data_IF_909425466002
#
_entry.id   IF_909425466002
#
_cell.length_a   1.000
_cell.length_b   1.000
_cell.length_c   1.000
_cell.angle_alpha   90.00
_cell.angle_beta   90.00
_cell.angle_gamma   90.00
#
_symmetry.space_group_name_H-M   'P 1'
#
loop_
_entity.id
_entity.type
_entity.pdbx_description
1 polymer ?
#
# COMPACT_ATOMS: atom_id res chain seq x y z
N UNK A 1 24.46 41.54 -35.09
CA UNK A 1 23.82 40.18 -35.38
C UNK A 1 24.14 38.92 -34.95
N UNK A 2 23.70 38.23 -34.60
CA UNK A 2 24.01 36.82 -34.61
C UNK A 2 23.22 36.35 -35.91
N UNK A 3 23.85 35.39 -37.01
CA UNK A 3 23.27 34.42 -37.72
C UNK A 3 22.10 34.08 -37.67
N UNK A 4 21.10 34.41 -38.80
CA UNK A 4 19.30 33.79 -38.13
C UNK A 4 20.55 31.79 -38.45
N UNK A 5 19.62 31.49 -37.62
CA UNK A 5 19.87 29.82 -37.77
C UNK A 5 19.36 29.14 -38.99
N UNK A 6 19.41 28.27 -39.13
CA UNK A 6 18.58 27.32 -40.24
C UNK A 6 17.88 26.87 -39.98
N UNK A 7 16.47 26.53 -40.84
CA UNK A 7 15.43 25.57 -40.47
C UNK A 7 15.88 24.64 -40.11
N UNK A 8 16.69 23.71 -40.41
CA UNK A 8 16.93 22.73 -39.48
C UNK A 8 17.80 22.39 -38.00
N UNK A 9 18.17 23.60 -37.75
CA UNK A 9 18.97 24.13 -36.85
C UNK A 9 18.28 24.44 -35.83
N UNK A 10 17.02 25.05 -36.03
CA UNK A 10 16.31 25.54 -35.11
C UNK A 10 15.10 24.67 -34.85
N UNK A 11 14.59 23.74 -36.12
CA UNK A 11 14.00 23.19 -35.12
C UNK A 11 14.50 21.74 -34.37
N UNK A 12 15.61 21.03 -34.55
CA UNK A 12 16.78 20.72 -34.07
C UNK A 12 17.04 21.37 -32.10
N UNK A 13 17.27 22.61 -32.28
CA UNK A 13 16.99 23.41 -31.22
C UNK A 13 15.45 23.19 -29.71
N UNK A 14 14.69 23.29 -31.04
CA UNK A 14 13.10 23.14 -30.44
C UNK A 14 12.88 21.99 -29.88
N UNK A 15 13.40 20.66 -30.49
CA UNK A 15 13.24 19.53 -29.95
C UNK A 15 13.99 19.45 -28.65
N UNK A 16 14.82 19.76 -28.50
CA UNK A 16 15.91 19.44 -27.73
C UNK A 16 15.57 20.78 -25.94
N UNK A 17 15.27 21.92 -26.50
CA UNK A 17 14.53 22.49 -25.62
C UNK A 17 13.28 22.00 -25.13
N UNK A 18 11.93 21.20 -25.60
CA UNK A 18 11.37 20.85 -24.99
C UNK A 18 11.77 19.80 -24.41
N UNK A 19 12.58 18.54 -24.96
CA UNK A 19 12.24 17.66 -23.98
C UNK A 19 13.58 18.28 -23.02
N UNK A 20 14.12 19.21 -22.88
CA UNK A 20 14.60 19.47 -22.00
C UNK A 20 13.57 20.47 -20.36
N UNK A 21 12.95 20.73 -21.25
CA UNK A 21 11.49 21.52 -20.34
C UNK A 21 10.77 20.50 -19.58
N UNK A 22 9.82 19.40 -20.56
CA UNK A 22 9.85 18.37 -20.23
C UNK A 22 9.99 17.66 -19.13
N UNK A 23 11.96 17.22 -19.48
CA UNK A 23 12.87 17.08 -17.93
C UNK A 23 12.16 18.07 -16.81
N UNK A 24 12.68 18.91 -16.76
CA UNK A 24 12.58 20.02 -15.23
C UNK A 24 11.25 20.14 -14.85
N UNK A 25 9.91 20.07 -15.68
CA UNK A 25 9.01 19.41 -15.08
C UNK A 25 8.48 18.66 -14.06
N UNK A 26 8.84 17.42 -15.10
CA UNK A 26 8.58 15.86 -14.28
C UNK A 26 9.11 16.11 -13.07
N UNK A 27 10.62 16.21 -13.14
CA UNK A 27 11.59 16.23 -11.86
C UNK A 27 11.20 17.04 -10.96
N UNK A 28 10.67 18.48 -11.19
CA UNK A 28 9.96 19.31 -10.19
C UNK A 28 8.38 18.79 -9.63
N UNK A 29 7.87 18.25 -10.39
CA UNK A 29 6.40 17.54 -9.95
C UNK A 29 6.62 16.58 -9.27
N UNK A 30 7.51 15.73 -9.48
CA UNK A 30 8.53 14.65 -8.59
C UNK A 30 8.25 14.79 -7.17
N UNK A 31 9.75 15.77 -7.22
CA UNK A 31 10.55 16.62 -6.17
C UNK A 31 9.52 17.14 -5.45
N UNK A 32 8.13 18.11 -5.68
CA UNK A 32 7.46 18.73 -4.46
C UNK A 32 6.45 18.03 -4.18
N UNK A 33 6.43 16.56 -5.08
CA UNK A 33 5.42 15.09 -4.50
C UNK A 33 4.02 15.84 -4.73
N UNK A 34 3.98 16.50 -5.89
CA UNK A 34 2.74 16.79 -6.92
C UNK A 34 2.61 15.70 -7.69
N UNK A 35 3.45 14.68 -8.46
CA UNK A 35 3.80 13.76 -8.94
C UNK A 35 4.12 12.46 -7.83
N UNK A 36 3.30 11.89 -7.41
CA UNK A 36 3.11 10.94 -6.36
C UNK A 36 3.75 9.20 -6.67
N UNK A 37 4.06 8.92 -8.04
CA UNK A 37 4.24 7.71 -8.48
C UNK A 37 5.64 7.40 -8.17
N UNK A 38 5.47 6.54 -7.48
CA UNK A 38 7.06 6.04 -6.39
C UNK A 38 7.81 5.65 -7.19
N UNK A 39 7.59 4.79 -8.85
CA UNK A 39 8.55 4.13 -9.38
C UNK A 39 9.13 5.45 -10.34
N UNK A 40 8.56 6.63 -10.78
CA UNK A 40 9.14 7.63 -11.45
C UNK A 40 10.02 8.38 -10.15
N UNK A 41 9.35 8.44 -9.22
CA UNK A 41 10.01 9.47 -7.65
C UNK A 41 11.15 8.40 -7.31
N UNK A 42 11.70 7.26 -7.65
CA UNK A 42 12.98 5.99 -7.24
C UNK A 42 13.86 6.08 -8.62
N UNK A 43 12.95 6.12 -9.99
CA UNK A 43 14.37 6.38 -11.00
C UNK A 43 14.80 7.75 -11.16
N UNK A 44 13.86 9.00 -11.04
CA UNK A 44 14.81 10.09 -11.03
C UNK A 44 15.29 10.91 -10.18
N UNK A 45 15.63 10.20 -9.11
CA UNK A 45 15.67 10.34 -7.40
C UNK A 45 14.92 11.48 -7.04
N UNK A 46 14.10 11.91 -7.25
CA UNK A 46 13.32 12.28 -6.32
C UNK A 46 12.43 12.38 -5.61
N UNK A 47 12.07 13.15 -4.19
CA UNK A 47 11.19 12.78 -2.95
C UNK A 47 11.00 11.62 -2.23
N UNK A 48 11.66 10.60 -2.47
CA UNK A 48 11.96 9.05 -1.85
C UNK A 48 12.84 9.58 -0.77
N UNK A 49 13.62 10.27 -0.63
CA UNK A 49 14.48 10.49 0.86
C UNK A 49 14.21 11.56 1.36
N UNK A 50 12.96 12.54 1.16
CA UNK A 50 12.44 13.73 2.07
C UNK A 50 11.94 13.24 3.20
N UNK A 51 11.87 13.89 4.44
CA UNK A 51 11.09 13.44 5.52
C UNK A 51 11.06 11.83 5.94
N UNK A 52 12.48 11.42 5.90
CA UNK A 52 12.35 9.98 6.21
C UNK A 52 12.43 9.91 7.84
N UNK A 53 11.24 8.68 7.76
CA UNK A 53 10.51 8.68 9.31
C UNK A 53 10.65 9.49 10.17
N UNK A 54 10.07 10.67 9.39
CA UNK A 54 9.19 11.85 10.16
C UNK A 54 7.87 11.78 10.25
N UNK A 55 7.13 10.76 10.05
CA UNK A 55 5.48 10.39 9.92
C UNK A 55 5.55 9.51 11.24
N UNK A 56 6.55 8.75 11.43
CA UNK A 56 6.83 8.12 12.84
C UNK A 56 6.44 8.53 13.69
N UNK A 57 5.86 8.26 14.96
CA UNK A 57 5.48 8.63 16.29
C UNK A 57 7.21 8.45 17.00
N UNK A 58 7.65 7.58 16.51
CA UNK A 58 9.04 6.97 17.06
C UNK A 58 10.80 8.27 16.98
N UNK A 59 9.95 9.08 15.84
CA UNK A 59 10.86 9.95 15.98
C UNK A 59 10.07 11.67 15.92
N UNK A 60 9.02 11.59 15.56
CA UNK A 60 8.42 12.87 15.94
C UNK A 60 7.62 13.57 17.18
N UNK A 61 7.32 12.55 18.31
CA UNK A 61 6.98 12.71 19.43
C UNK A 61 8.43 13.21 20.60
N UNK A 62 9.17 12.10 20.53
CA UNK A 62 10.61 12.54 21.13
C UNK A 62 10.80 14.00 20.78
N UNK A 63 11.15 13.80 19.87
CA UNK A 63 11.35 15.63 19.18
C UNK A 63 10.81 16.78 19.25
N UNK A 64 9.23 16.60 19.15
CA UNK A 64 8.31 17.15 20.05
C UNK A 64 8.60 17.82 21.24
N UNK A 65 8.82 16.55 21.75
CA UNK A 65 8.68 16.61 23.91
C UNK A 65 10.16 17.23 24.01
N UNK A 66 11.24 17.21 23.76
CA UNK A 66 12.46 17.92 23.39
C UNK A 66 12.20 19.27 23.13
N UNK A 67 11.72 19.41 21.65
CA UNK A 67 11.29 21.37 21.24
C UNK A 67 10.53 21.82 22.50
N UNK A 68 9.49 20.98 22.98
CA UNK A 68 8.24 21.93 23.82
C UNK A 68 8.83 22.01 25.13
N UNK A 69 10.04 21.14 26.02
CA UNK A 69 10.67 20.97 27.29
C UNK A 69 11.43 21.92 27.33
N UNK A 70 12.67 21.86 26.22
CA UNK A 70 13.47 22.62 26.06
C UNK A 70 12.79 24.17 26.01
N UNK A 71 12.05 24.34 25.46
CA UNK A 71 11.75 25.72 25.12
C UNK A 71 10.34 25.87 25.96
N UNK A 72 10.09 24.91 27.08
CA UNK A 72 9.47 25.37 28.48
C UNK A 72 10.36 26.02 29.81
N UNK A 73 11.08 25.47 29.70
CA UNK A 73 12.37 26.15 30.44
C UNK A 73 13.15 26.95 30.45
N UNK A 74 13.41 27.34 28.67
CA UNK A 74 14.23 28.73 28.40
C UNK A 74 14.13 30.06 29.33
N UNK A 75 14.87 30.43 29.84
CA UNK A 75 15.63 31.43 30.18
C UNK A 75 15.93 32.78 28.98
N UNK A 76 16.70 31.82 28.71
CA UNK A 76 17.49 32.62 27.11
C UNK A 76 17.25 31.82 25.71
N UNK A 77 17.46 32.30 24.70
CA UNK A 77 17.61 31.55 23.30
C UNK A 77 18.69 30.48 23.82
N UNK A 78 18.38 29.69 22.98
CA UNK A 78 19.30 28.14 22.68
C UNK A 78 20.77 28.24 22.08
N UNK A 79 21.33 28.07 22.64
CA UNK A 79 23.13 28.58 22.76
C UNK A 79 23.52 27.71 21.00
N UNK A 80 23.03 25.97 20.78
CA UNK A 80 22.96 25.08 20.24
C UNK A 80 21.75 24.36 19.78
N UNK A 81 21.54 23.89 19.02
CA UNK A 81 19.37 23.28 18.78
C UNK A 81 20.32 21.34 19.73
N UNK A 82 19.20 21.60 20.17
CA UNK A 82 19.15 19.83 20.89
C UNK A 82 19.26 18.92 19.77
N UNK A 83 19.78 17.39 20.17
CA UNK A 83 20.25 16.83 19.49
C UNK A 83 18.90 16.11 18.38
N UNK A 84 17.99 15.65 19.31
CA UNK A 84 16.58 15.05 18.55
C UNK A 84 15.88 16.11 17.91
N UNK A 85 15.90 17.34 17.88
CA UNK A 85 15.45 18.58 16.71
C UNK A 85 16.82 18.93 16.13
N UNK A 86 17.93 18.76 15.92
CA UNK A 86 18.70 18.43 15.20
C UNK A 86 18.73 17.03 14.14
N UNK A 87 18.22 16.08 14.67
CA UNK A 87 17.87 15.01 13.73
C UNK A 87 16.78 14.85 12.70
N UNK A 88 15.47 15.97 13.75
CA UNK A 88 14.35 16.27 13.26
C UNK A 88 14.48 17.57 11.73
N UNK A 89 15.38 18.52 12.00
CA UNK A 89 16.02 19.51 11.16
C UNK A 89 16.98 18.86 9.46
N UNK A 90 17.72 17.53 9.91
CA UNK A 90 18.27 16.78 8.84
C UNK A 90 17.41 16.34 8.34
N UNK A 91 16.37 15.47 8.87
CA UNK A 91 15.26 14.41 7.88
C UNK A 91 14.53 15.70 7.07
N UNK A 92 14.01 16.90 7.82
CA UNK A 92 13.71 17.88 7.07
C UNK A 92 14.44 18.59 5.78
N UNK A 93 15.51 18.34 5.36
CA UNK A 93 16.39 19.25 5.02
C UNK A 93 17.19 18.04 3.95
N UNK A 94 16.80 16.88 4.41
CA UNK A 94 17.54 16.14 3.05
C UNK A 94 16.58 15.93 2.15
N UNK A 95 17.26 15.58 1.04
CA UNK A 95 16.50 15.37 -0.47
C UNK A 95 15.46 16.91 -1.01
N UNK A 96 15.31 18.39 -0.24
CA UNK A 96 14.29 19.09 -0.48
C UNK A 96 15.48 19.55 -1.45
N UNK A 97 14.55 20.42 -2.25
CA UNK A 97 14.74 21.57 -3.20
C UNK A 97 14.64 22.96 -2.90
N UNK A 98 13.66 23.26 -2.02
CA UNK A 98 13.27 24.46 -1.12
C UNK A 98 14.56 25.26 -1.11
N UNK A 99 14.53 26.89 -1.14
CA UNK A 99 15.10 27.50 -0.47
C UNK A 99 15.81 27.82 0.87
N UNK A 100 16.97 28.29 1.44
CA UNK A 100 17.02 27.74 2.40
C UNK A 100 16.32 28.86 3.13
N UNK A 101 15.44 29.67 3.17
CA UNK A 101 14.21 30.79 3.97
C UNK A 101 13.05 30.01 3.83
N UNK A 102 12.88 29.36 2.95
CA UNK A 102 11.76 28.65 3.00
C UNK A 102 11.71 27.60 3.90
N UNK A 103 12.47 26.36 3.87
CA UNK A 103 12.61 25.82 4.74
C UNK A 103 12.91 26.18 6.48
N UNK A 104 14.10 26.95 6.60
CA UNK A 104 13.97 27.50 8.30
C UNK A 104 12.45 27.77 8.67
N UNK A 105 11.72 28.41 8.16
CA UNK A 105 10.70 28.88 8.19
C UNK A 105 9.41 28.21 8.05
N UNK A 106 9.31 26.80 7.30
CA UNK A 106 8.66 25.98 7.62
C UNK A 106 8.92 25.29 8.91
N UNK A 107 10.39 24.71 9.01
CA UNK A 107 10.86 24.13 10.67
C UNK A 107 10.12 25.03 11.58
N UNK A 108 10.52 26.19 11.50
CA UNK A 108 10.13 27.71 12.63
C UNK A 108 8.67 27.54 12.93
N UNK A 109 8.15 27.83 11.67
CA UNK A 109 6.19 27.37 11.92
C UNK A 109 5.72 26.17 12.36
N UNK A 110 6.54 24.78 12.09
CA UNK A 110 5.90 23.63 12.77
C UNK A 110 6.59 23.89 14.18
N UNK A 111 7.38 23.96 14.86
CA UNK A 111 7.72 24.04 15.82
C UNK A 111 6.92 25.22 16.65
N UNK A 112 6.65 26.19 16.06
CA UNK A 112 6.13 27.17 17.25
C UNK A 112 4.57 26.22 17.62
N UNK A 113 4.19 25.94 16.35
CA UNK A 113 2.79 24.81 16.15
C UNK A 113 2.87 23.68 17.85
N UNK A 114 3.72 23.64 17.70
CA UNK A 114 4.33 22.66 18.95
C UNK A 114 3.95 23.29 20.34
N UNK A 115 4.07 24.80 20.45
CA UNK A 115 4.05 25.39 21.46
C UNK A 115 3.06 26.04 21.98
N UNK A 116 2.19 25.37 23.11
CA UNK A 116 1.16 25.71 23.80
C UNK A 116 0.93 27.11 24.05
N UNK A 117 2.18 27.78 24.83
CA UNK A 117 2.40 29.18 25.26
C UNK A 117 3.11 30.44 24.39
N UNK A 118 2.64 31.64 23.92
CA UNK A 118 3.58 32.45 23.18
C UNK A 118 5.14 32.73 24.57
N UNK A 119 5.57 32.06 24.02
CA UNK A 119 6.70 31.85 24.36
C UNK A 119 7.69 32.10 23.06
N UNK A 120 7.90 33.05 22.41
CA UNK A 120 9.15 33.41 21.36
C UNK A 120 10.27 33.91 22.39
N UNK A 121 11.54 32.80 22.40
CA UNK A 121 12.81 33.74 22.51
C UNK A 121 13.63 32.07 22.35
N UNK A 122 13.35 30.88 22.86
CA UNK A 122 14.13 29.48 22.74
C UNK A 122 14.64 29.69 21.36
N UNK A 123 14.26 29.67 20.13
CA UNK A 123 14.95 29.82 18.70
C UNK A 123 14.47 30.65 17.88
N UNK A 124 14.91 31.03 16.74
CA UNK A 124 14.61 31.88 15.73
C UNK A 124 15.13 31.23 14.27
N UNK A 125 14.41 32.05 13.50
CA UNK A 125 14.71 31.50 12.09
C UNK A 125 16.11 31.70 11.39
N UNK A 126 17.39 32.53 11.82
CA UNK A 126 18.82 32.79 11.82
C UNK A 126 19.58 31.71 12.19
N UNK A 127 18.69 31.14 13.68
CA UNK A 127 19.27 30.46 14.20
C UNK A 127 19.33 28.86 13.50
N UNK A 128 18.17 28.35 12.75
CA UNK A 128 17.78 27.13 12.18
C UNK A 128 18.29 27.17 10.72
N UNK A 129 18.41 28.62 9.97
CA UNK A 129 19.34 28.80 8.74
C UNK A 129 20.98 28.28 9.17
N UNK A 130 21.40 28.78 10.12
CA UNK A 130 22.89 28.33 10.27
C UNK A 130 23.12 26.97 10.66
N UNK A 131 22.26 26.44 11.40
CA UNK A 131 22.11 24.83 11.81
C UNK A 131 21.95 24.36 10.35
N UNK A 132 21.02 24.24 9.28
CA UNK A 132 21.02 23.76 8.37
C UNK A 132 22.27 23.96 7.46
N UNK A 133 22.83 24.78 7.33
CA UNK A 133 24.50 25.68 6.39
C UNK A 133 25.41 24.64 7.60
N UNK A 134 25.44 24.38 8.68
CA UNK A 134 26.13 23.45 9.30
C UNK A 134 26.30 21.84 9.09
N UNK A 135 25.13 21.49 8.87
CA UNK A 135 24.81 19.98 8.56
C UNK A 135 25.11 19.58 7.38
N UNK A 136 24.37 20.24 6.26
CA UNK A 136 24.18 19.97 4.93
C UNK A 136 25.07 20.84 3.92
N UNK A 137 24.82 20.72 2.64
CA UNK A 137 25.23 21.37 1.94
C UNK A 137 24.22 21.12 0.53
N UNK A 138 23.87 22.33 0.05
CA UNK A 138 23.11 22.73 -1.36
C UNK A 138 23.73 22.30 -2.43
N UNK A 139 23.43 21.39 -3.01
CA UNK A 139 24.17 21.07 -4.24
C UNK A 139 23.11 20.55 -5.66
N UNK A 140 23.87 21.35 -6.60
CA UNK A 140 23.21 21.49 -7.76
C UNK A 140 23.43 20.63 -8.54
N UNK A 141 22.91 19.40 -9.31
CA UNK A 141 22.99 18.38 -9.69
C UNK A 141 22.66 18.35 -11.47
N UNK A 142 22.04 19.44 -11.39
CA UNK A 142 21.60 19.94 -12.80
C UNK A 142 22.28 21.41 -13.51
N UNK A 143 21.71 21.84 -14.86
CA UNK A 143 22.88 23.09 -15.23
C UNK A 143 22.23 24.62 -14.27
N UNK A 144 22.99 25.02 -13.69
CA UNK A 144 22.62 26.16 -12.95
C UNK A 144 22.99 27.54 -13.67
N UNK A 145 22.25 28.64 -13.67
CA UNK A 145 22.83 29.70 -14.00
C UNK A 145 24.36 30.11 -13.31
N UNK A 146 25.13 30.89 -13.90
CA UNK A 146 26.23 31.29 -13.72
C UNK A 146 26.10 32.50 -12.58
N UNK A 147 25.35 33.11 -12.09
CA UNK A 147 25.40 33.82 -11.29
C UNK A 147 23.82 33.60 -9.95
N UNK A 148 23.64 32.40 -9.94
CA UNK A 148 22.69 32.04 -9.09
C UNK A 148 23.39 31.93 -7.72
N UNK A 149 22.44 32.58 -6.91
CA UNK A 149 22.73 32.32 -5.09
C UNK A 149 22.27 31.31 -4.68
N UNK A 150 23.10 30.57 -4.50
CA UNK A 150 23.27 29.14 -3.87
C UNK A 150 22.60 28.85 -2.75
N UNK A 151 21.87 29.62 -2.18
CA UNK A 151 21.16 29.59 -1.10
C UNK A 151 19.46 29.72 -0.84
N UNK A 152 19.04 30.26 -2.16
CA UNK A 152 17.93 31.23 -2.71
C UNK A 152 17.81 30.85 -4.30
N UNK A 153 17.97 30.16 -5.09
CA UNK A 153 18.00 29.66 -6.16
C UNK A 153 17.36 28.47 -6.51
N UNK A 154 16.03 28.66 -7.39
CA UNK A 154 14.98 27.59 -7.09
C UNK A 154 14.86 27.46 -8.61
N UNK A 155 15.59 27.92 -9.52
CA UNK A 155 15.71 28.02 -10.68
C UNK A 155 15.71 25.91 -10.84
N UNK A 156 14.64 25.45 -11.68
CA UNK A 156 14.23 23.94 -12.11
C UNK A 156 15.43 23.28 -12.88
N UNK A 157 16.11 23.95 -13.83
CA UNK A 157 17.57 23.95 -14.19
C UNK A 157 18.34 23.11 -13.82
N UNK A 158 18.66 23.89 -12.48
CA UNK A 158 20.05 24.07 -11.49
C UNK A 158 19.71 22.72 -10.78
N UNK A 159 18.53 21.77 -10.58
CA UNK A 159 17.99 21.12 -9.65
C UNK A 159 18.89 21.14 -8.38
N UNK A 160 18.65 22.28 -7.80
CA UNK A 160 19.37 22.42 -6.29
C UNK A 160 18.52 21.28 -5.14
N UNK A 161 19.44 20.81 -4.54
CA UNK A 161 18.76 19.82 -3.54
C UNK A 161 19.76 19.64 -2.78
N UNK A 162 19.03 20.20 -1.15
CA UNK A 162 20.29 19.51 -0.15
C UNK A 162 20.45 18.28 0.38
N UNK A 163 21.74 18.44 0.83
CA UNK A 163 22.06 16.65 1.01
C UNK A 163 22.78 17.42 2.61
N UNK A 164 22.60 16.40 3.70
CA UNK A 164 22.93 16.03 4.76
C UNK A 164 24.01 15.47 4.53
N UNK A 165 25.74 15.91 5.19
CA UNK A 165 26.68 15.34 4.92
C UNK A 165 27.17 14.08 5.92
N UNK A 166 26.85 14.23 7.34
CA UNK A 166 26.94 13.15 8.55
C UNK A 166 25.53 12.21 8.51
N UNK A 167 25.60 11.72 7.42
CA UNK A 167 24.43 11.29 7.26
C UNK A 167 23.62 9.93 8.30
N UNK A 168 24.88 8.79 9.14
CA UNK A 168 24.88 8.79 9.94
C UNK A 168 24.94 8.44 11.17
N UNK A 169 24.81 9.75 11.43
CA UNK A 169 24.85 10.52 12.76
C UNK A 169 23.19 10.86 12.90
N UNK A 170 22.84 11.23 12.16
CA UNK A 170 20.55 11.54 11.67
C UNK A 170 19.46 10.65 11.64
N UNK A 171 20.41 9.29 10.69
CA UNK A 171 19.37 8.62 9.56
C UNK A 171 20.02 6.99 10.29
N UNK A 172 18.70 6.06 10.42
CA UNK A 172 19.57 4.85 10.68
C UNK A 172 19.86 3.89 9.28
N UNK A 173 20.16 2.60 9.51
CA UNK A 173 21.02 1.92 7.93
C UNK A 173 20.31 2.39 6.73
N UNK A 174 18.64 2.26 7.28
CA UNK A 174 17.87 1.54 5.98
C UNK A 174 18.00 3.37 5.49
N UNK A 175 17.50 4.06 5.79
CA UNK A 175 17.13 5.76 5.39
C UNK A 175 18.34 6.10 4.79
N UNK A 176 19.82 5.87 5.50
CA UNK A 176 20.86 5.98 4.69
C UNK A 176 21.26 5.17 3.23
N UNK A 177 20.66 3.87 3.42
CA UNK A 177 20.58 3.36 1.94
C UNK A 177 19.83 3.73 1.15
N UNK A 178 18.89 4.20 1.39
CA UNK A 178 17.76 5.16 0.76
C UNK A 178 18.02 6.49 0.27
N UNK A 179 19.12 7.09 0.92
CA UNK A 179 19.99 8.50 0.78
C UNK A 179 20.82 8.40 -0.33
N UNK A 180 21.66 7.35 0.00
CA UNK A 180 22.67 6.58 -1.15
C UNK A 180 22.13 6.07 -2.19
N UNK A 181 21.30 5.27 -2.50
CA UNK A 181 20.80 5.18 -3.77
C UNK A 181 20.00 6.49 -4.60
N UNK A 182 19.00 7.45 -3.95
CA UNK A 182 18.92 8.51 -4.40
C UNK A 182 19.47 9.50 -4.97
N UNK A 183 20.56 9.79 -4.19
CA UNK A 183 22.15 10.91 -4.63
C UNK A 183 22.54 9.98 -5.91
N UNK A 184 22.84 8.58 -5.87
CA UNK A 184 22.91 7.89 -7.70
C UNK A 184 22.00 8.69 -8.80
N UNK A 185 20.32 8.65 -8.33
CA UNK A 185 19.62 8.71 -9.18
C UNK A 185 20.15 10.25 -9.75
N UNK A 186 19.97 10.97 -8.64
CA UNK A 186 19.37 12.50 -9.05
C UNK A 186 20.97 13.07 -9.56
N UNK A 187 22.26 12.16 -9.87
CA UNK A 187 23.28 12.38 -10.19
C UNK A 187 22.65 12.23 -11.67
N UNK A 188 22.30 10.73 -12.15
CA UNK A 188 22.21 10.51 -13.13
C UNK A 188 21.12 11.77 -13.99
N UNK A 189 20.25 11.67 -13.32
CA UNK A 189 19.31 12.61 -14.02
C UNK A 189 19.45 14.07 -14.01
N UNK A 190 20.67 14.30 -13.46
CA UNK A 190 20.94 15.75 -13.32
C UNK A 190 21.92 16.39 -14.30
N UNK A 191 23.04 14.93 -14.81
CA UNK A 191 23.87 15.12 -16.11
C UNK A 191 23.03 15.23 -17.04
N UNK A 192 21.75 14.13 -17.65
CA UNK A 192 21.41 14.27 -18.87
C UNK A 192 20.55 15.62 -18.97
N UNK A 193 19.83 16.65 -17.54
CA UNK A 193 19.91 17.89 -17.74
C UNK A 193 20.92 18.74 -17.97
N UNK A 194 21.79 18.76 -18.02
CA UNK A 194 23.25 19.36 -18.38
C UNK A 194 23.38 18.67 -19.64
N UNK A 195 23.53 17.72 -20.18
CA UNK A 195 23.90 17.61 -21.44
C UNK A 195 22.57 17.92 -22.36
N UNK A 196 21.56 17.64 -21.62
CA UNK A 196 20.04 18.51 -22.49
C UNK A 196 20.58 20.26 -22.68
N UNK A 197 20.67 20.83 -21.95
CA UNK A 197 20.86 22.22 -21.82
C UNK A 197 22.41 22.43 -22.68
N UNK A 198 23.33 21.82 -22.63
CA UNK A 198 24.49 21.45 -23.38
C UNK A 198 23.92 21.46 -25.06
N UNK A 199 23.42 20.60 -25.18
CA UNK A 199 22.65 20.34 -26.76
C UNK A 199 21.76 21.35 -26.94
N UNK A 200 21.21 21.98 -26.28
CA UNK A 200 20.22 23.18 -26.55
C UNK A 200 21.49 24.56 -27.10
N UNK A 201 22.30 24.79 -26.08
CA UNK A 201 23.31 25.21 -26.04
C UNK A 201 23.90 25.50 -27.58
N UNK A 202 24.56 24.41 -28.30
CA UNK A 202 25.28 23.69 -29.19
C UNK A 202 23.97 24.24 -30.85
N UNK A 203 23.44 23.61 -30.04
CA UNK A 203 21.97 24.05 -31.73
C UNK A 203 21.92 24.91 -31.60
N UNK A 204 21.72 26.31 -30.97
CA UNK A 204 22.07 27.70 -31.28
C UNK A 204 23.17 28.15 -31.54
N UNK A 205 24.63 27.59 -31.80
CA UNK A 205 25.40 28.20 -32.53
C UNK A 205 25.99 27.42 -33.94
N UNK A 206 25.67 28.17 -34.89
CA UNK A 206 25.90 27.64 -35.94
C UNK A 206 27.00 27.10 -36.72
N UNK A 207 28.35 27.44 -35.70
CA UNK A 207 29.24 26.70 -36.25
C UNK A 207 29.60 24.89 -35.80
N UNK A 208 28.69 24.91 -34.91
CA UNK A 208 28.80 23.23 -34.26
C UNK A 208 29.18 22.08 -35.25
N UNK A 209 29.97 21.73 -34.68
CA UNK A 209 30.15 20.50 -35.23
C UNK A 209 28.98 18.93 -35.00
N UNK A 210 28.79 18.91 -35.91
CA UNK A 210 27.29 17.87 -36.05
C UNK A 210 27.94 16.72 -35.50
N UNK A 211 29.15 15.92 -35.75
CA UNK A 211 29.51 14.98 -34.82
C UNK A 211 29.77 15.24 -32.83
N UNK A 212 30.31 15.87 -32.64
CA UNK A 212 29.97 16.59 -31.61
C UNK A 212 28.66 16.39 -31.22
N UNK A 213 27.69 17.43 -31.43
CA UNK A 213 26.47 17.28 -30.92
C UNK A 213 25.64 15.78 -30.96
N UNK A 214 25.66 14.98 -32.02
CA UNK A 214 25.58 13.53 -32.46
C UNK A 214 26.07 13.00 -30.87
N UNK A 215 27.41 13.11 -30.89
CA UNK A 215 27.74 12.46 -29.47
C UNK A 215 27.39 12.79 -27.90
N UNK A 216 26.77 14.12 -27.48
CA UNK A 216 26.00 14.44 -26.98
C UNK A 216 24.39 13.76 -26.88
N UNK A 217 23.84 14.07 -27.79
CA UNK A 217 22.67 13.60 -28.36
C UNK A 217 22.74 12.19 -27.71
N UNK A 218 23.77 11.29 -27.79
CA UNK A 218 23.61 9.82 -27.80
C UNK A 218 23.73 9.56 -26.22
N UNK A 219 24.23 10.49 -25.36
CA UNK A 219 24.58 10.14 -24.06
C UNK A 219 23.18 11.19 -23.28
N UNK A 220 22.28 11.35 -23.99
CA UNK A 220 20.89 11.63 -23.47
C UNK A 220 20.32 11.13 -23.62
N UNK A 221 20.50 10.18 -25.16
CA UNK A 221 19.45 8.98 -25.30
C UNK A 221 19.66 7.54 -24.50
N UNK A 222 20.88 7.53 -24.21
CA UNK A 222 21.49 6.48 -23.23
C UNK A 222 20.17 6.37 -22.11
N UNK A 223 19.71 7.76 -21.06
CA UNK A 223 19.10 7.87 -20.08
C UNK A 223 17.75 7.63 -20.41
N UNK A 224 16.93 7.60 -21.56
CA UNK A 224 16.02 7.78 -21.80
C UNK A 224 15.44 5.73 -22.03
N UNK A 225 16.34 5.36 -22.63
CA UNK A 225 16.72 3.88 -22.71
C UNK A 225 16.91 3.86 -20.89
N UNK A 226 17.85 4.07 -20.54
CA UNK A 226 17.84 2.92 -19.21
C UNK A 226 16.43 3.50 -18.42
N UNK A 227 15.93 4.42 -18.62
CA UNK A 227 14.44 5.11 -17.82
C UNK A 227 13.69 3.84 -18.24
N UNK A 228 13.53 3.70 -19.86
CA UNK A 228 12.22 2.46 -19.75
C UNK A 228 12.70 0.94 -19.51
N UNK A 229 13.96 1.23 -19.53
CA UNK A 229 14.29 -0.41 -19.24
C UNK A 229 13.68 -0.79 -17.63
N UNK A 230 14.03 0.64 -16.47
CA UNK A 230 13.37 0.30 -15.72
C UNK A 230 11.76 0.82 -14.94
N UNK A 231 11.37 1.18 -16.08
CA UNK A 231 9.68 1.21 -16.21
C UNK A 231 9.32 -0.25 -16.34
N UNK A 232 9.80 -0.74 -17.66
CA UNK A 232 9.70 -1.86 -17.81
C UNK A 232 9.57 -2.77 -16.82
N UNK A 233 10.69 -2.99 -15.61
CA UNK A 233 11.45 -3.57 -14.68
C UNK A 233 10.18 -3.42 -13.56
N UNK A 234 9.94 -2.64 -13.09
CA UNK A 234 9.10 -2.15 -12.22
C UNK A 234 7.34 -2.78 -12.82
N UNK A 235 6.96 -2.54 -13.86
CA UNK A 235 5.90 -3.24 -14.52
C UNK A 235 5.54 -4.29 -14.60
N UNK A 236 6.75 -5.63 -14.64
CA UNK A 236 6.83 -6.53 -14.60
C UNK A 236 6.94 -7.12 -13.23
N UNK A 237 7.51 -6.56 -12.21
CA UNK A 237 6.90 -6.79 -10.38
C UNK A 237 6.08 -6.52 -10.55
N UNK A 238 5.15 -5.72 -10.68
CA UNK A 238 4.13 -5.60 -10.27
C UNK A 238 2.89 -6.48 -10.72
N UNK A 239 3.20 -7.40 -12.36
CA UNK A 239 2.58 -8.33 -12.87
C UNK A 239 2.68 -9.63 -12.18
N UNK A 240 3.86 -9.57 -11.99
CA UNK A 240 4.29 -10.76 -11.23
C UNK A 240 3.17 -10.79 -9.57
N UNK A 241 3.36 -9.67 -8.96
CA UNK A 241 2.84 -9.42 -7.84
C UNK A 241 1.09 -9.76 -7.42
N UNK A 242 0.43 -9.31 -8.63
CA UNK A 242 -1.07 -9.26 -9.60
C UNK A 242 -0.90 -10.94 -9.56
N UNK A 243 -0.29 -11.34 -10.17
CA UNK A 243 -0.39 -12.90 -10.36
C UNK A 243 -0.27 -13.80 -9.04
N UNK A 244 0.70 -13.22 -8.18
CA UNK A 244 1.10 -14.27 -6.76
C UNK A 244 -0.22 -14.10 -5.94
N UNK A 245 -1.01 -12.54 -6.01
CA UNK A 245 -2.37 -12.52 -5.42
C UNK A 245 -3.29 -13.39 -5.48
N UNK A 246 -3.67 -13.04 -7.26
CA UNK A 246 -4.52 -13.66 -7.39
C UNK A 246 -4.56 -15.55 -7.72
N UNK A 247 -3.55 -16.03 -7.44
CA UNK A 247 -3.02 -17.68 -6.78
C UNK A 247 -3.43 -18.10 -6.06
N UNK A 248 -3.06 -16.87 -4.88
CA UNK A 248 -3.62 -17.35 -3.49
C UNK A 248 -4.84 -17.13 -3.17
N UNK A 249 -5.52 -15.91 -4.09
CA UNK A 249 -7.23 -16.19 -3.82
C UNK A 249 -7.95 -17.08 -4.10
N UNK A 250 -7.52 -17.68 -5.40
CA UNK A 250 -8.11 -19.00 -6.45
C UNK A 250 -7.93 -20.12 -4.98
N UNK A 251 -6.66 -20.49 -4.89
CA UNK A 251 -6.19 -21.50 -3.39
C UNK A 251 -7.58 -21.32 -2.46
N UNK A 252 -7.65 -19.95 -1.98
CA UNK A 252 -8.46 -20.10 -0.95
C UNK A 252 -9.99 -20.52 -1.08
N UNK A 253 -10.28 -19.81 -2.46
CA UNK A 253 -11.73 -19.55 -3.11
C UNK A 253 -11.98 -21.76 -3.41
N UNK A 254 -10.74 -22.40 -3.87
CA UNK A 254 -11.09 -23.61 -4.04
C UNK A 254 -10.82 -24.45 -2.84
N UNK A 255 -10.37 -24.11 -1.57
CA UNK A 255 -10.44 -24.76 -0.41
C UNK A 255 -11.81 -24.34 -0.03
N UNK A 256 -12.63 -23.17 0.33
CA UNK A 256 -13.85 -22.71 0.64
C UNK A 256 -14.98 -23.64 -0.45
N UNK A 257 -14.74 -24.24 -1.80
CA UNK A 257 -15.44 -24.39 -2.19
C UNK A 257 -15.59 -26.41 -2.01
N UNK A 258 -14.23 -27.00 -1.68
CA UNK A 258 -14.37 -28.47 -1.02
C UNK A 258 -14.90 -28.32 -0.07
N UNK A 259 -14.67 -27.51 0.90
CA UNK A 259 -15.47 -27.45 2.60
C UNK A 259 -16.77 -27.44 2.39
N UNK A 260 -17.72 -26.65 1.33
CA UNK A 260 -18.78 -26.77 1.26
C UNK A 260 -19.01 -28.00 0.69
N UNK A 261 -18.36 -28.43 -0.28
CA UNK A 261 -18.96 -29.76 -0.87
C UNK A 261 -19.10 -30.95 0.28
N UNK A 262 -17.97 -30.65 1.05
CA UNK A 262 -17.91 -31.74 1.99
C UNK A 262 -18.99 -31.68 3.37
N UNK A 263 -19.61 -30.37 3.21
CA UNK A 263 -20.71 -30.04 4.21
C UNK A 263 -21.80 -30.42 3.78
N UNK A 264 -22.14 -30.06 2.55
CA UNK A 264 -23.34 -30.45 1.40
C UNK A 264 -23.50 -32.33 1.46
N UNK A 265 -22.44 -33.05 1.01
CA UNK A 265 -21.95 -34.70 1.01
C UNK A 265 -22.64 -34.83 2.65
N UNK A 266 -22.05 -34.52 4.23
CA UNK A 266 -21.79 -34.65 5.03
C UNK A 266 -23.47 -34.62 5.81
N UNK A 267 -24.41 -33.23 5.25
CA UNK A 267 -25.91 -33.24 5.11
C UNK A 267 -26.72 -34.00 4.44
N UNK A 268 -26.54 -34.44 3.15
CA UNK A 268 -26.68 -35.55 2.53
C UNK A 268 -26.99 -36.82 3.14
N UNK A 269 -25.56 -37.38 3.25
CA UNK A 269 -25.82 -38.64 4.10
C UNK A 269 -26.62 -38.50 5.73
N UNK A 270 -26.99 -37.69 6.83
CA UNK A 270 -27.44 -37.35 7.42
C UNK A 270 -28.93 -37.81 6.82
N UNK A 271 -29.20 -36.76 6.14
CA UNK A 271 -30.55 -36.76 5.55
C UNK A 271 -31.47 -38.44 5.28
N UNK A 272 -30.26 -38.88 4.45
CA UNK A 272 -30.32 -40.16 4.05
C UNK A 272 -30.51 -41.54 5.40
N UNK A 273 -29.40 -41.24 6.49
CA UNK A 273 -29.72 -42.22 7.64
C UNK A 273 -30.91 -41.66 8.25
N UNK A 274 -31.67 -40.78 8.17
CA UNK A 274 -32.47 -40.29 9.26
C UNK A 274 -34.01 -40.54 8.14
N UNK A 275 -33.78 -40.34 7.21
CA UNK A 275 -34.76 -41.13 6.10
C UNK A 275 -34.99 -42.67 6.49
N UNK A 276 -34.18 -43.07 6.36
CA UNK A 276 -34.20 -45.03 6.61
C UNK A 276 -34.05 -45.58 7.90
N UNK A 277 -34.15 -44.36 9.05
CA UNK A 277 -34.37 -44.78 10.67
C UNK A 277 -36.04 -44.73 10.51
N UNK A 278 -36.07 -43.46 9.42
CA UNK A 278 -38.30 -43.31 9.73
C UNK A 278 -38.56 -44.46 9.13
N UNK A 279 -38.01 -44.78 7.73
CA UNK A 279 -38.63 -46.17 6.84
C UNK A 279 -38.71 -47.70 7.77
N UNK A 280 -37.54 -47.91 9.01
CA UNK A 280 -37.26 -48.99 9.88
C UNK A 280 -38.06 -48.76 11.08
N UNK A 281 -38.46 -47.29 11.90
CA UNK A 281 -39.76 -47.14 12.75
C UNK A 281 -40.87 -47.59 11.92
N UNK A 282 -41.34 -46.92 10.64
CA UNK A 282 -42.92 -47.21 10.16
C UNK A 282 -42.69 -48.36 10.07
N UNK A 283 -42.00 -49.60 9.35
CA UNK A 283 -41.90 -50.61 9.21
C UNK A 283 -42.07 -51.81 10.25
N UNK A 284 -41.72 -51.39 11.54
CA UNK A 284 -41.38 -51.57 13.00
C UNK A 284 -43.47 -51.12 13.07
N UNK A 285 -44.04 -50.31 13.70
CA UNK A 285 -44.79 -50.34 13.77
C UNK A 285 -46.66 -50.45 12.97
N UNK A 286 -45.83 -50.64 11.40
CA UNK A 286 -46.84 -51.47 10.79
C UNK A 286 -46.71 -53.21 11.17
N UNK A 287 -45.33 -53.46 11.75
CA UNK A 287 -45.95 -54.94 12.02
C UNK A 287 -46.57 -55.17 13.88
N UNK A 288 -45.99 -54.18 14.19
CA UNK A 288 -46.71 -54.24 15.45
C UNK A 288 -48.15 -54.33 15.94
N UNK A 289 -49.14 -53.12 14.59
CA UNK A 289 -50.40 -53.04 14.50
C UNK A 289 -50.63 -54.43 13.45
N UNK A 290 -50.21 -55.37 12.34
CA UNK A 290 -50.42 -56.67 12.49
C UNK A 290 -50.66 -57.16 13.27
N UNK A 291 -49.51 -57.22 14.63
CA UNK A 291 -49.92 -57.93 15.77
C UNK A 291 -50.43 -57.45 16.80
N UNK A 292 -50.71 -56.46 16.81
CA UNK A 292 -52.27 -55.98 17.53
C UNK A 292 -53.73 -56.74 16.77
N UNK A 293 -53.55 -56.88 15.21
CA UNK A 293 -54.49 -57.10 14.79
C UNK A 293 -54.99 -58.85 14.56
N UNK A 294 -53.74 -59.39 14.97
CA UNK A 294 -53.40 -60.95 15.21
C UNK A 294 -54.63 -61.16 16.63
N UNK A 295 -53.90 -60.06 17.51
CA UNK A 295 -54.06 -60.59 19.17
C UNK A 295 -56.16 -60.31 18.70
N UNK A 296 -55.97 -59.17 18.95
CA UNK A 296 -57.48 -58.89 18.40
C UNK A 296 -58.48 -60.01 17.80
N UNK A 297 -57.86 -60.98 16.58
CA UNK A 297 -58.72 -61.51 16.79
C UNK A 297 -59.13 -62.74 16.74
N UNK A 298 -57.45 -63.44 17.95
CA UNK A 298 -57.41 -64.18 18.84
C UNK A 298 -58.44 -63.59 20.19
N UNK A 299 -58.35 -62.81 20.61
CA UNK A 299 -59.26 -62.61 21.68
C UNK A 299 -61.09 -62.41 21.42
N UNK A 300 -61.22 -62.32 19.91
CA UNK A 300 -62.21 -61.90 19.09
C UNK A 300 -62.76 -63.81 19.34
N UNK A 301 -61.90 -64.44 19.15
CA UNK A 301 -62.06 -66.22 19.10
C UNK A 301 -62.40 -66.36 20.77
N UNK A 302 -61.45 -65.87 21.83
CA UNK A 302 -61.89 -66.23 23.35
C UNK A 302 -63.47 -65.47 23.41
N UNK A 303 -63.79 -64.51 23.16
CA UNK A 303 -65.17 -64.27 23.48
C UNK A 303 -66.79 -65.28 23.00
N UNK A 304 -66.00 -65.38 21.34
CA UNK A 304 -67.32 -66.56 20.34
C UNK A 304 -67.11 -67.91 21.38
N UNK A 305 -65.83 -68.19 22.02
CA UNK A 305 -66.04 -69.51 22.81
C UNK A 305 -67.21 -69.64 24.13
N UNK A 306 -67.03 -68.60 24.65
CA UNK A 306 -68.27 -68.22 25.79
C UNK A 306 -69.61 -67.73 25.51
N UNK A 307 -69.74 -67.53 24.41
CA UNK A 307 -70.99 -67.78 23.53
C UNK A 307 -71.99 -68.52 23.57
N UNK A 308 -71.03 -69.80 22.56
CA UNK A 308 -70.98 -70.89 22.34
C UNK A 308 -71.51 -71.97 23.78
N UNK A 309 -70.90 -71.84 24.98
CA UNK A 309 -71.08 -72.45 25.96
C UNK A 309 -72.80 -71.95 27.06
N UNK A 310 -73.13 -71.43 26.74
CA UNK A 310 -74.09 -70.74 27.53
C UNK A 310 -75.51 -71.00 26.70
N UNK A 311 -75.60 -71.60 25.27
CA UNK A 311 -76.58 -72.04 24.37
C UNK A 311 -76.94 -73.56 24.48
N UNK A 312 -76.41 -74.04 25.26
CA UNK A 312 -76.19 -75.70 25.24
C UNK A 312 -76.59 -76.68 26.19
N UNK A 313 -77.30 -75.77 27.58
CA UNK A 313 -77.71 -75.84 28.92
C UNK A 313 -79.01 -75.61 28.97
N UNK A 314 -79.83 -74.93 28.26
CA UNK A 314 -81.19 -74.19 27.95
C UNK A 314 -81.87 -75.07 27.26
N UNK A 315 -81.23 -76.03 25.85
CA UNK A 315 -82.26 -76.57 25.07
C UNK A 315 -81.80 -78.13 25.20
N UNK A 316 -81.03 -78.24 26.86
CA UNK A 316 -81.20 -79.99 27.06
C UNK A 316 -82.79 -79.59 27.94
N UNK A 317 -83.05 -78.85 28.66
CA UNK A 317 -84.03 -78.98 29.67
C UNK A 317 -85.44 -79.36 28.76
N UNK A 318 -85.97 -78.75 27.81
CA UNK A 318 -87.00 -78.79 27.43
C UNK A 318 -87.83 -79.60 26.37
N UNK A 319 -86.34 -80.67 26.25
CA UNK A 319 -86.69 -82.19 25.86
C UNK A 319 -86.85 -82.86 26.62
N UNK A 320 -86.62 -83.28 27.72
CA UNK A 320 -87.28 -83.93 29.27
C UNK A 320 -88.93 -84.00 28.78
N UNK A 321 -89.18 -82.65 29.15
CA UNK A 321 -90.63 -82.67 29.36
C UNK A 321 -91.98 -82.65 28.93
N UNK A 322 -91.31 -83.14 26.94
CA UNK A 322 -92.89 -83.21 26.43
C UNK A 322 -92.79 -85.08 25.94
N UNK A 323 -91.90 -85.85 26.12
CA UNK A 323 -91.82 -86.99 26.42
C UNK A 323 -92.81 -87.61 27.33
N UNK A 324 -93.30 -87.02 28.84
CA UNK A 324 -94.21 -87.77 29.49
C UNK A 324 -95.71 -87.06 29.29
N UNK A 325 -96.15 -87.12 28.07
CA UNK A 325 -97.67 -86.56 27.51
C UNK A 325 -98.02 -86.81 26.50
N UNK A 326 -97.70 -87.48 26.00
CA UNK A 326 -98.52 -88.97 25.32
C UNK A 326 -98.28 -90.26 25.35
N UNK A 327 -98.68 -91.11 26.06
CA UNK A 327 -100.15 -91.89 25.47
C UNK A 327 -100.61 -91.23 24.64
#
# INVERSE_FOLDING_TARGET
>A
TKPALSAAQQHKHDVYLHKLTDLEELYVSLALGTNRDEVLQEIYGAHTDVGLNLSTAEHLEPCRTEVVTECSHASKAWSTVPPLAKSFIARRVQGSMESLSALAGTIHAEWLGWLKVPATECFNVSMLEMEIKSMAERVSYGAKPKKAHMFQDTTPRAMWVWEVGAVESYFDDDAVKVIRRVRKQRKRTGQTIKTLDKIVAMAQEPATDDSKLSLEESKASRFYVAVELELQKAQKRLDLEKQKVAEKRLKAQQQLDKDEAKRVDLEHKRKEKDEAKKKLEALAKEKEDLELQRRRQTWGSFLKKDADANTTDELSRDKAAQAHAQM
#
